data_IF_990443896313
#
_entry.id   IF_990443896313
#
_cell.length_a   1.000
_cell.length_b   1.000
_cell.length_c   1.000
_cell.angle_alpha   90.00
_cell.angle_beta   90.00
_cell.angle_gamma   90.00
#
_symmetry.space_group_name_H-M   'P 1'
#
loop_
_entity.id
_entity.type
_entity.pdbx_description
1 polymer ?
#
# COMPACT_ATOMS: atom_id res chain seq x y z
N UNK A 1 17.55 -10.62 -3.53
CA UNK A 1 16.88 -10.45 -2.65
C UNK A 1 15.38 -9.42 -2.81
N UNK A 2 14.35 -10.12 -2.78
CA UNK A 2 13.10 -9.14 -3.06
C UNK A 2 12.89 -8.56 -2.02
N UNK A 3 12.56 -6.86 -2.21
CA UNK A 3 11.93 -5.95 -0.94
C UNK A 3 10.45 -6.50 -1.11
N UNK A 4 10.12 -6.92 0.71
CA UNK A 4 9.27 -6.67 0.67
C UNK A 4 8.08 -6.11 1.51
N UNK A 5 8.61 -4.84 2.00
CA UNK A 5 8.47 -4.04 2.90
C UNK A 5 9.24 -2.46 3.17
N UNK A 6 8.18 -1.41 2.72
CA UNK A 6 9.27 0.06 2.44
C UNK A 6 8.36 0.63 3.98
N UNK A 7 9.60 1.15 4.79
CA UNK A 7 9.24 2.17 5.76
C UNK A 7 9.26 3.26 5.72
N UNK A 8 8.29 4.44 5.71
CA UNK A 8 8.85 5.85 6.07
C UNK A 8 8.61 5.66 7.62
N UNK A 9 9.50 6.73 8.27
CA UNK A 9 9.95 7.17 9.67
C UNK A 9 10.01 8.13 9.76
N UNK A 10 10.06 8.55 11.25
CA UNK A 10 10.88 9.71 11.74
C UNK A 10 11.63 9.77 12.18
N UNK A 11 12.71 10.21 12.25
CA UNK A 11 14.45 10.14 12.45
C UNK A 11 14.31 10.85 14.19
N UNK A 12 15.08 10.31 15.03
CA UNK A 12 15.66 10.44 15.89
C UNK A 12 15.99 11.88 16.27
N UNK A 13 15.42 13.08 17.23
CA UNK A 13 15.94 13.80 16.78
C UNK A 13 15.96 15.01 15.77
N UNK A 14 14.57 14.40 14.81
CA UNK A 14 13.93 15.48 13.87
C UNK A 14 12.96 16.55 14.49
N UNK A 15 12.98 17.48 14.44
CA UNK A 15 12.65 18.71 14.55
C UNK A 15 11.13 18.89 13.98
N UNK A 16 10.17 18.40 14.62
CA UNK A 16 8.66 18.33 14.13
C UNK A 16 8.40 19.38 14.67
N UNK A 17 7.44 20.30 13.95
CA UNK A 17 6.60 21.38 14.53
C UNK A 17 5.83 20.98 15.88
N UNK A 18 5.64 22.14 16.92
CA UNK A 18 4.66 21.90 18.36
C UNK A 18 3.64 21.36 17.43
N UNK A 19 2.61 21.77 16.48
CA UNK A 19 1.51 20.90 16.56
C UNK A 19 1.61 19.96 16.09
N UNK A 20 2.82 19.80 14.70
CA UNK A 20 2.51 18.18 14.83
C UNK A 20 3.42 17.16 14.64
N UNK A 21 2.30 16.33 14.97
CA UNK A 21 2.96 14.65 16.09
C UNK A 21 3.54 13.43 14.81
N UNK A 22 4.26 12.66 15.59
CA UNK A 22 4.69 11.39 14.77
C UNK A 22 3.32 10.78 14.11
N UNK A 23 2.17 10.92 14.76
CA UNK A 23 1.43 10.17 14.54
C UNK A 23 0.47 10.87 13.28
N UNK A 24 0.57 11.84 13.49
CA UNK A 24 -0.02 12.82 12.14
C UNK A 24 0.95 12.59 10.85
N UNK A 25 2.13 12.45 11.06
CA UNK A 25 2.86 12.32 9.92
C UNK A 25 2.55 10.53 9.64
N UNK A 26 2.54 9.61 10.40
CA UNK A 26 2.05 8.14 10.04
C UNK A 26 0.59 8.40 9.37
N UNK A 27 0.12 9.06 9.23
CA UNK A 27 -1.48 8.96 8.69
C UNK A 27 -1.25 10.01 7.83
N UNK A 28 -0.40 10.89 7.06
CA UNK A 28 -0.26 11.90 6.05
C UNK A 28 0.94 10.90 5.09
N UNK A 29 2.18 9.84 5.94
CA UNK A 29 2.68 9.02 4.67
C UNK A 29 1.79 7.90 4.06
N UNK A 30 1.18 7.22 5.02
CA UNK A 30 0.38 5.99 4.80
C UNK A 30 -0.03 5.74 3.31
N UNK A 31 -0.42 6.48 2.66
CA UNK A 31 -1.08 6.26 1.33
C UNK A 31 0.45 6.31 0.14
N UNK A 32 1.22 7.54 0.12
CA UNK A 32 2.45 7.35 -0.22
C UNK A 32 3.34 5.94 -0.16
N UNK A 33 3.37 5.58 1.05
CA UNK A 33 4.24 4.29 0.89
C UNK A 33 3.74 3.19 0.52
N UNK A 34 2.33 3.08 0.89
CA UNK A 34 1.74 2.04 0.56
C UNK A 34 1.58 1.77 -1.11
N UNK A 35 0.75 2.50 -1.60
CA UNK A 35 0.72 3.21 -3.15
C UNK A 35 1.88 3.06 -3.46
N UNK A 36 3.32 3.12 -3.27
CA UNK A 36 4.41 2.89 -4.42
C UNK A 36 4.79 2.17 -3.64
N UNK A 37 5.27 1.11 -2.84
CA UNK A 37 5.48 -0.24 -2.35
C UNK A 37 4.86 -1.00 -3.59
N UNK A 38 3.20 -0.94 -3.87
CA UNK A 38 2.66 -1.90 -4.80
C UNK A 38 2.66 -1.29 -6.32
N UNK A 39 3.26 -0.06 -6.45
CA UNK A 39 3.78 -0.04 -8.13
C UNK A 39 5.03 -0.54 -8.01
N UNK A 40 5.41 -0.49 -6.75
CA UNK A 40 7.54 -1.01 -7.12
C UNK A 40 7.55 -2.68 -7.58
N UNK A 41 6.37 -3.09 -6.72
CA UNK A 41 6.52 -4.37 -6.64
C UNK A 41 5.51 -5.04 -8.12
N UNK A 42 4.85 -4.43 -8.79
CA UNK A 42 3.68 -4.54 -9.83
C UNK A 42 4.39 -4.39 -11.10
N UNK A 43 5.36 -3.18 -11.29
CA UNK A 43 5.65 -2.71 -12.14
C UNK A 43 6.01 -4.06 -13.46
N UNK A 44 5.04 -4.16 -14.40
CA UNK A 44 4.93 -5.21 -14.85
C UNK A 44 6.06 -5.08 -16.29
N UNK A 45 6.81 -5.38 -16.46
CA UNK A 45 8.00 -5.03 -17.00
C UNK A 45 9.57 -4.70 -16.42
N UNK A 46 10.35 -5.41 -16.82
CA UNK A 46 11.47 -5.49 -16.17
C UNK A 46 12.37 -5.66 -14.58
N UNK A 47 11.48 -7.19 -14.19
CA UNK A 47 12.11 -7.59 -13.30
C UNK A 47 11.98 -7.17 -11.75
N UNK A 48 12.39 -6.80 -10.66
CA UNK A 48 11.89 -6.97 -9.66
C UNK A 48 13.53 -5.73 -8.85
N UNK A 49 12.79 -4.83 -7.96
CA UNK A 49 13.58 -3.90 -7.39
C UNK A 49 14.62 -4.66 -6.36
N UNK A 50 15.69 -5.21 -6.74
CA UNK A 50 16.37 -6.64 -6.09
C UNK A 50 17.35 -5.91 -4.90
N UNK A 51 17.08 -5.04 -3.73
CA UNK A 51 18.15 -4.17 -2.69
C UNK A 51 18.69 -5.69 -1.81
N UNK A 52 19.76 -5.78 -1.35
CA UNK A 52 20.12 -6.25 -0.25
C UNK A 52 19.42 -6.42 0.75
N UNK A 53 18.51 -5.42 0.93
CA UNK A 53 17.61 -5.98 2.28
C UNK A 53 16.13 -5.97 1.93
N UNK A 54 15.47 -6.65 2.95
CA UNK A 54 13.98 -6.62 2.81
C UNK A 54 13.03 -6.02 2.71
N UNK A 55 13.43 -5.09 4.20
CA UNK A 55 12.99 -3.71 4.05
C UNK A 55 13.78 -2.56 3.92
N UNK A 56 13.84 -1.54 3.36
CA UNK A 56 13.83 -0.07 3.54
C UNK A 56 13.29 0.94 3.98
N UNK A 57 13.99 1.81 5.01
CA UNK A 57 13.52 2.52 5.41
C UNK A 57 13.79 3.80 5.07
N UNK A 58 12.84 4.87 4.73
CA UNK A 58 13.34 6.40 4.32
C UNK A 58 12.99 7.04 5.54
N UNK A 59 13.66 7.19 6.32
CA UNK A 59 14.19 8.09 7.58
C UNK A 59 14.25 9.55 7.12
N UNK A 60 13.04 10.22 7.84
CA UNK A 60 12.85 11.70 7.70
C UNK A 60 13.60 12.27 9.16
N UNK A 61 15.05 12.88 8.96
CA UNK A 61 15.36 13.45 10.43
C UNK A 61 17.06 12.98 10.09
N UNK A 62 17.74 13.46 10.92
CA UNK A 62 18.97 13.06 11.10
C UNK A 62 19.60 11.81 11.46
N UNK A 63 20.65 11.46 10.66
CA UNK A 63 21.26 9.83 10.67
C UNK A 63 21.90 10.00 12.04
N UNK A 64 21.39 8.20 12.44
CA UNK A 64 22.65 7.65 13.96
C UNK A 64 23.81 7.78 13.36
N UNK A 65 24.80 8.48 14.54
CA UNK A 65 25.68 9.11 14.39
C UNK A 65 26.40 9.69 13.01
N UNK A 66 25.94 10.96 12.43
CA UNK A 66 25.66 11.20 11.26
C UNK A 66 25.92 10.09 10.17
N UNK A 67 25.23 9.06 9.77
CA UNK A 67 25.04 8.11 8.97
C UNK A 67 24.47 8.51 8.15
N UNK A 68 24.52 8.24 6.95
CA UNK A 68 22.91 8.88 6.40
C UNK A 68 22.62 7.77 5.98
N UNK A 69 23.33 6.93 5.58
CA UNK A 69 22.51 5.34 5.36
C UNK A 69 23.41 4.25 6.47
N UNK A 70 22.45 3.19 6.23
CA UNK A 70 23.15 2.16 7.71
C UNK A 70 22.09 1.09 6.62
N UNK A 71 22.75 -0.33 7.00
CA UNK A 71 22.20 -1.80 6.31
C UNK A 71 22.51 -2.71 7.46
N UNK A 72 21.69 -3.30 8.13
CA UNK A 72 21.80 -4.42 9.12
C UNK A 72 20.67 -5.57 9.01
N UNK A 73 20.70 -6.61 9.29
CA UNK A 73 19.77 -7.76 9.70
C UNK A 73 18.73 -8.44 8.40
N UNK A 74 19.54 -7.24 7.13
CA UNK A 74 18.45 -7.42 6.09
C UNK A 74 17.34 -5.95 6.02
N UNK A 75 17.79 -4.83 6.71
CA UNK A 75 17.21 -3.72 6.69
C UNK A 75 17.98 -3.02 6.21
N UNK A 76 17.83 -1.94 5.45
CA UNK A 76 18.33 -0.67 5.41
C UNK A 76 17.32 0.70 5.82
N UNK A 77 18.42 1.58 6.01
CA UNK A 77 17.54 2.60 6.60
C UNK A 77 18.88 4.07 5.41
N UNK A 78 17.95 4.59 5.06
CA UNK A 78 18.21 6.23 4.37
C UNK A 78 17.82 7.29 5.33
N UNK A 79 18.79 8.49 5.44
CA UNK A 79 18.44 9.38 6.32
C UNK A 79 17.77 10.57 5.47
N UNK A 80 16.55 11.00 5.36
CA UNK A 80 16.86 12.19 4.97
C UNK A 80 16.84 13.95 5.15
N UNK A 81 17.73 13.96 5.82
CA UNK A 81 18.46 14.89 7.58
C UNK A 81 18.12 16.09 6.97
N UNK A 82 18.09 16.58 5.50
CA UNK A 82 17.55 18.00 4.78
C UNK A 82 15.95 18.04 4.39
N UNK A 83 15.17 17.38 5.45
CA UNK A 83 13.71 17.29 5.34
C UNK A 83 13.13 18.17 5.94
N UNK A 84 12.29 19.27 5.24
CA UNK A 84 11.92 20.53 6.16
C UNK A 84 10.72 20.11 6.25
N UNK A 85 10.53 19.66 8.07
CA UNK A 85 9.03 19.17 8.32
C UNK A 85 8.15 20.58 8.39
N UNK A 86 8.54 21.64 8.71
CA UNK A 86 8.30 23.22 9.00
C UNK A 86 7.37 23.35 7.81
N UNK A 87 8.19 23.74 6.80
CA UNK A 87 7.58 23.77 4.97
C UNK A 87 6.56 22.29 4.79
N UNK A 88 6.73 21.32 5.11
CA UNK A 88 5.78 20.14 4.77
C UNK A 88 4.68 20.48 5.64
N UNK A 89 4.43 20.76 6.96
CA UNK A 89 3.20 20.85 7.35
C UNK A 89 2.45 22.11 7.05
N UNK A 90 3.33 23.17 6.32
CA UNK A 90 2.61 24.66 5.98
C UNK A 90 2.10 24.53 4.62
N UNK A 91 2.62 23.40 3.47
CA UNK A 91 2.48 22.88 2.17
C UNK A 91 0.66 22.63 2.20
N UNK A 92 0.36 22.88 0.83
CA UNK A 92 -0.83 22.19 0.49
C UNK A 92 -0.94 20.60 0.91
N UNK A 93 -2.41 19.92 0.44
CA UNK A 93 -2.21 18.03 0.80
C UNK A 93 -1.18 17.78 -0.81
N UNK A 94 -1.69 18.26 -1.60
CA UNK A 94 -0.40 17.92 -2.77
C UNK A 94 0.78 18.21 -2.82
N UNK A 95 1.03 19.59 -2.64
CA UNK A 95 2.86 19.72 -2.25
C UNK A 95 3.04 18.52 -1.18
N UNK A 96 2.45 18.41 0.00
CA UNK A 96 2.65 17.62 0.81
C UNK A 96 3.21 15.91 -0.02
N UNK A 97 2.23 15.28 -0.50
CA UNK A 97 2.49 14.41 -1.55
C UNK A 97 3.78 13.99 -2.74
N UNK A 98 3.39 15.53 -3.02
CA UNK A 98 4.84 15.12 -4.05
C UNK A 98 6.23 15.41 -3.28
N UNK A 99 6.43 16.04 -2.17
CA UNK A 99 7.62 16.11 -1.46
C UNK A 99 7.70 14.65 -0.63
N UNK A 100 6.87 13.71 0.10
CA UNK A 100 7.11 12.53 0.41
C UNK A 100 7.51 11.50 -0.71
N UNK A 101 6.81 11.75 -1.95
CA UNK A 101 7.25 10.81 -2.88
C UNK A 101 8.60 11.51 -3.89
N UNK A 102 9.12 12.93 -3.63
CA UNK A 102 10.42 12.68 -4.06
C UNK A 102 11.51 12.48 -3.44
N UNK A 103 10.77 12.60 -2.09
CA UNK A 103 12.31 12.18 -0.70
C UNK A 103 12.29 10.44 -0.65
N UNK A 104 10.86 9.62 -0.81
CA UNK A 104 10.74 8.28 -1.04
C UNK A 104 11.68 7.66 -2.04
N UNK A 105 11.47 8.13 -3.35
CA UNK A 105 12.35 8.17 -4.55
C UNK A 105 13.59 8.44 -4.05
N UNK A 106 14.26 9.20 -4.10
CA UNK A 106 15.29 9.44 -3.87
C UNK A 106 16.58 8.57 -2.73
N UNK A 107 15.61 8.16 -1.56
CA UNK A 107 16.14 7.34 -0.56
C UNK A 107 16.07 6.47 -1.31
N UNK A 108 15.59 5.60 -2.21
CA UNK A 108 15.48 4.45 -2.83
C UNK A 108 16.44 4.19 -4.16
N UNK A 109 16.40 5.42 -4.74
CA UNK A 109 17.62 5.50 -5.82
C UNK A 109 19.13 5.58 -5.03
N UNK A 110 19.10 6.20 -3.51
CA UNK A 110 20.30 6.14 -3.31
C UNK A 110 20.70 4.49 -2.90
N UNK A 111 19.39 3.99 -2.04
CA UNK A 111 20.06 2.67 -1.50
C UNK A 111 20.51 1.96 -3.46
N UNK A 112 19.96 1.70 -3.90
CA UNK A 112 20.02 1.37 -5.72
C UNK A 112 21.29 1.44 -5.84
N UNK A 113 21.98 2.89 -6.17
CA UNK A 113 23.20 3.32 -6.69
C UNK A 113 24.46 2.63 -5.15
N UNK A 114 24.13 2.67 -4.49
CA UNK A 114 25.14 1.98 -3.15
C UNK A 114 24.92 0.88 -3.33
N UNK A 115 24.07 -0.61 -3.38
CA UNK A 115 24.54 -1.37 -4.19
C UNK A 115 24.61 -2.20 -5.26
N UNK A 116 24.89 -1.16 -6.31
CA UNK A 116 24.85 -1.50 -7.47
C UNK A 116 23.97 -1.70 -8.49
N UNK A 117 22.51 -1.94 -7.96
CA UNK A 117 21.48 -2.16 -8.74
C UNK A 117 20.66 -0.88 -9.73
N UNK A 118 20.23 -1.28 -10.74
CA UNK A 118 19.26 -0.46 -11.16
C UNK A 118 18.26 0.34 -10.59
N UNK A 119 18.09 1.58 -10.82
CA UNK A 119 16.83 2.14 -10.11
C UNK A 119 15.77 2.56 -11.02
N UNK A 120 15.32 1.79 -12.32
CA UNK A 120 14.27 1.89 -13.34
C UNK A 120 13.26 1.63 -12.92
N UNK A 121 13.57 0.51 -11.47
CA UNK A 121 11.82 0.18 -10.72
C UNK A 121 11.36 1.30 -9.84
N UNK A 122 12.15 1.99 -9.24
CA UNK A 122 11.81 3.28 -8.30
C UNK A 122 11.33 4.29 -9.86
N UNK A 123 12.39 4.39 -10.15
CA UNK A 123 11.88 5.26 -11.67
C UNK A 123 10.30 5.02 -11.89
N UNK A 124 9.71 3.68 -12.35
CA UNK A 124 8.49 3.81 -13.00
C UNK A 124 7.53 4.04 -11.76
N UNK A 125 7.90 3.32 -10.61
CA UNK A 125 6.90 3.56 -9.78
C UNK A 125 6.24 4.65 -8.99
N UNK A 126 7.83 5.98 -9.07
CA UNK A 126 7.44 7.12 -9.11
C UNK A 126 7.00 7.55 -10.21
N UNK A 127 6.63 7.18 -11.34
CA UNK A 127 5.98 7.83 -12.76
C UNK A 127 4.74 7.58 -12.45
N UNK A 128 4.05 6.06 -12.31
CA UNK A 128 2.95 5.70 -11.91
C UNK A 128 2.01 6.43 -10.43
N UNK A 129 2.91 6.67 -9.35
CA UNK A 129 2.39 7.63 -8.59
C UNK A 129 1.91 8.62 -8.90
N UNK A 130 2.98 9.51 -9.21
CA UNK A 130 2.27 10.44 -9.88
C UNK A 130 0.94 10.67 -11.25
N UNK A 131 1.39 10.04 -11.64
CA UNK A 131 -0.02 9.95 -12.59
C UNK A 131 -0.74 9.25 -12.51
N UNK A 132 -1.10 8.62 -10.50
CA UNK A 132 -2.63 8.37 -10.14
C UNK A 132 -2.49 9.32 -9.11
N UNK A 133 -1.87 10.15 -9.11
CA UNK A 133 -2.33 11.40 -7.71
C UNK A 133 -2.09 10.81 -6.60
N UNK A 134 -1.10 9.63 -6.53
CA UNK A 134 -1.22 8.16 -5.04
C UNK A 134 -2.37 7.73 -4.55
N UNK A 135 -3.33 7.38 -5.61
CA UNK A 135 -4.87 6.78 -5.38
C UNK A 135 -4.13 5.22 -6.01
N UNK A 136 -4.52 4.51 -5.22
CA UNK A 136 -4.30 2.97 -5.67
C UNK A 136 -5.28 2.84 -5.70
N UNK A 137 -6.00 1.91 -6.43
CA UNK A 137 -6.91 0.62 -6.65
C UNK A 137 -6.47 -0.13 -7.10
N UNK A 138 -6.53 -1.44 -6.56
CA UNK A 138 -6.86 -3.08 -7.13
C UNK A 138 -7.30 -4.28 -6.48
N UNK A 139 -7.17 -5.17 -6.90
CA UNK A 139 -7.76 -6.88 -7.22
C UNK A 139 -6.75 -7.32 -6.39
N UNK A 140 -6.70 -7.65 -5.11
CA UNK A 140 -6.20 -8.78 -4.40
C UNK A 140 -6.70 -10.21 -5.08
N UNK A 141 -5.85 -10.74 -5.84
CA UNK A 141 -6.10 -11.66 -7.10
C UNK A 141 -6.46 -12.94 -5.78
N UNK A 142 -5.69 -13.38 -4.83
CA UNK A 142 -5.76 -14.43 -3.43
C UNK A 142 -7.16 -14.18 -3.08
N UNK A 143 -7.64 -13.47 -2.78
CA UNK A 143 -9.02 -13.32 -2.46
C UNK A 143 -10.70 -13.37 -2.87
N UNK A 144 -9.42 -13.27 -4.41
CA UNK A 144 -11.02 -13.34 -5.15
C UNK A 144 -11.28 -14.63 -5.72
N UNK A 145 -12.56 -15.03 -6.19
CA UNK A 145 -13.48 -16.36 -6.47
C UNK A 145 -13.92 -16.36 -7.25
N UNK A 146 -14.65 -16.92 -8.13
CA UNK A 146 -15.52 -17.50 -8.90
C UNK A 146 -16.34 -18.13 -7.55
N UNK A 147 -17.63 -17.57 -8.15
CA UNK A 147 -18.81 -18.40 -7.65
C UNK A 147 -19.41 -19.76 -8.12
N UNK A 148 -19.83 -20.55 -7.11
CA UNK A 148 -20.15 -22.44 -7.24
C UNK A 148 -20.65 -22.50 -8.40
N UNK A 149 -21.99 -22.02 -9.40
CA UNK A 149 -22.30 -21.76 -10.36
C UNK A 149 -21.17 -21.11 -11.78
N UNK A 150 -20.34 -20.71 -11.31
CA UNK A 150 -19.13 -20.32 -12.12
C UNK A 150 -19.86 -19.00 -12.88
N UNK A 151 -20.53 -18.72 -12.84
CA UNK A 151 -21.56 -17.23 -13.73
C UNK A 151 -21.19 -16.03 -13.11
N UNK A 152 -20.28 -16.01 -12.11
CA UNK A 152 -19.85 -14.60 -11.41
C UNK A 152 -18.96 -14.38 -10.69
N UNK A 153 -18.13 -14.03 -10.69
CA UNK A 153 -17.11 -13.79 -10.19
C UNK A 153 -16.51 -12.37 -9.20
N UNK A 154 -15.90 -12.91 -8.08
CA UNK A 154 -15.65 -12.10 -6.70
C UNK A 154 -14.91 -11.26 -6.05
N UNK A 155 -14.53 -10.24 -6.54
CA UNK A 155 -12.51 -9.87 -6.61
C UNK A 155 -12.71 -8.72 -5.26
N UNK A 156 -11.77 -9.09 -4.53
CA UNK A 156 -12.13 -8.21 -3.33
C UNK A 156 -11.14 -6.94 -3.96
N UNK A 157 -11.33 -5.78 -4.02
CA UNK A 157 -10.70 -4.40 -4.08
C UNK A 157 -10.19 -3.57 -3.06
N UNK A 158 -9.12 -3.58 -2.70
CA UNK A 158 -8.37 -2.53 -2.24
C UNK A 158 -8.16 -1.20 -2.63
N UNK A 159 -8.37 -0.27 -1.92
CA UNK A 159 -8.57 1.47 -2.27
C UNK A 159 -7.99 1.99 -1.18
N UNK A 160 -6.97 2.61 -1.58
CA UNK A 160 -6.08 3.55 -0.73
C UNK A 160 -5.71 5.26 -1.58
N UNK A 161 -5.88 5.98 -0.51
CA UNK A 161 -5.86 7.48 -1.17
C UNK A 161 -5.24 8.13 0.20
N UNK A 162 -5.00 9.45 0.07
CA UNK A 162 -5.11 10.01 1.47
C UNK A 162 -5.60 10.29 2.28
N UNK A 163 -5.69 9.89 4.07
CA UNK A 163 -6.67 9.58 4.89
C UNK A 163 -7.72 8.51 4.86
N UNK A 164 -7.46 7.64 3.70
CA UNK A 164 -8.55 6.80 4.03
C UNK A 164 -8.03 5.59 3.08
N UNK A 165 -8.53 4.59 3.82
CA UNK A 165 -8.64 3.10 2.72
C UNK A 165 -9.85 2.35 2.42
N UNK A 166 -10.55 1.71 1.82
CA UNK A 166 -11.24 1.51 1.57
C UNK A 166 -11.49 -0.13 0.89
N UNK A 167 -12.28 -0.88 1.46
CA UNK A 167 -12.45 -2.60 0.86
C UNK A 167 -13.89 -2.88 0.12
N UNK A 168 -13.48 -3.22 -0.78
CA UNK A 168 -14.56 -3.38 -1.74
C UNK A 168 -15.18 -5.45 -2.11
N UNK A 169 -16.12 -5.63 -2.03
CA UNK A 169 -16.41 -7.15 -2.80
C UNK A 169 -16.93 -6.28 -4.14
N UNK A 170 -16.27 -6.50 -5.31
CA UNK A 170 -16.86 -6.20 -6.75
C UNK A 170 -17.27 -7.27 -6.96
N UNK A 171 -18.52 -7.54 -7.88
CA UNK A 171 -19.19 -8.84 -8.52
C UNK A 171 -19.12 -8.23 -10.26
N UNK A 172 -18.49 -9.56 -10.64
CA UNK A 172 -18.47 -9.29 -11.85
C UNK A 172 -19.40 -10.50 -12.63
N UNK A 173 -19.71 -10.31 -13.93
CA UNK A 173 -19.90 -11.42 -14.79
C UNK A 173 -18.74 -12.38 -15.59
N UNK A 174 -18.88 -13.27 -16.22
CA UNK A 174 -17.76 -13.18 -17.45
C UNK A 174 -17.31 -13.20 -18.22
N UNK A 175 -18.35 -11.79 -18.71
CA UNK A 175 -17.33 -11.17 -19.56
C UNK A 175 -16.49 -9.87 -18.86
N UNK A 176 -16.27 -10.19 -17.55
CA UNK A 176 -16.06 -9.16 -16.41
C UNK A 176 -16.19 -7.79 -16.46
N UNK A 177 -17.75 -7.68 -16.92
CA UNK A 177 -18.71 -6.68 -16.61
C UNK A 177 -18.84 -6.22 -14.86
N UNK A 178 -19.04 -4.93 -14.50
CA UNK A 178 -19.66 -5.06 -13.19
C UNK A 178 -20.53 -4.94 -12.98
N UNK A 179 -21.12 -6.00 -11.90
CA UNK A 179 -22.83 -6.07 -11.70
C UNK A 179 -22.84 -5.05 -10.21
N UNK A 180 -22.03 -5.19 -9.62
CA UNK A 180 -22.36 -4.87 -8.01
C UNK A 180 -21.13 -4.48 -7.64
N UNK A 181 -20.78 -3.28 -6.19
CA UNK A 181 -19.97 -3.13 -5.76
C UNK A 181 -20.42 -2.90 -4.03
N UNK A 182 -19.53 -3.78 -3.15
CA UNK A 182 -20.12 -3.81 -2.07
C UNK A 182 -19.40 -3.52 -0.99
N UNK A 183 -19.46 -2.61 -0.17
CA UNK A 183 -18.30 -2.31 1.08
C UNK A 183 -18.00 -3.47 1.64
N UNK A 184 -16.69 -3.50 2.17
CA UNK A 184 -16.36 -4.42 3.52
C UNK A 184 -16.18 -3.64 4.47
N UNK A 185 -16.80 -3.60 5.02
CA UNK A 185 -16.93 -2.34 6.55
C UNK A 185 -15.52 -3.58 7.45
N UNK A 186 -15.05 -2.41 7.44
CA UNK A 186 -13.73 -2.33 8.20
C UNK A 186 -14.29 -1.67 9.80
N UNK A 187 -14.58 -2.54 11.05
CA UNK A 187 -14.81 -2.44 12.13
C UNK A 187 -13.30 -2.22 12.94
N UNK A 188 -12.42 -1.44 12.46
CA UNK A 188 -11.12 -1.41 13.18
C UNK A 188 -10.73 0.17 12.74
N UNK A 189 -10.46 1.10 14.01
CA UNK A 189 -9.14 2.00 13.39
C UNK A 189 -7.96 1.26 13.63
N UNK A 190 -7.65 1.57 12.22
CA UNK A 190 -5.69 0.90 12.22
C UNK A 190 -5.39 0.94 10.39
N UNK A 191 -4.08 1.85 10.39
CA UNK A 191 -3.51 1.88 9.07
C UNK A 191 -3.13 0.52 8.04
N UNK A 192 -3.91 -0.74 8.88
CA UNK A 192 -3.20 -1.76 7.99
C UNK A 192 -4.31 -3.46 7.97
N UNK A 193 -5.57 -2.72 7.50
CA UNK A 193 -6.11 -4.16 7.28
C UNK A 193 -5.70 -4.73 6.02
N UNK A 194 -4.88 -5.20 5.68
CA UNK A 194 -4.94 -6.16 4.54
C UNK A 194 -3.99 -7.40 5.19
N UNK A 195 -3.48 -7.21 6.97
CA UNK A 195 -3.40 -8.31 8.05
C UNK A 195 -4.63 -9.08 8.11
N UNK A 196 -6.03 -8.54 7.81
CA UNK A 196 -7.04 -9.05 8.37
C UNK A 196 -7.71 -9.68 7.36
N UNK A 197 -7.34 -9.64 6.14
CA UNK A 197 -8.08 -10.51 5.38
C UNK A 197 -6.96 -11.32 4.36
N UNK A 198 -7.09 -12.42 4.60
CA UNK A 198 -5.98 -13.54 4.31
C UNK A 198 -6.66 -14.78 3.43
N UNK A 199 -7.51 -15.29 3.67
CA UNK A 199 -8.16 -16.28 2.98
C UNK A 199 -9.58 -15.65 2.65
N UNK A 200 -9.85 -16.24 1.35
CA UNK A 200 -11.50 -16.47 1.20
C UNK A 200 -12.44 -18.08 0.28
N UNK A 201 -12.99 -18.07 0.87
CA UNK A 201 -13.92 -19.20 0.38
C UNK A 201 -15.66 -19.18 0.41
N UNK A 202 -16.34 -20.06 -0.18
CA UNK A 202 -17.65 -20.10 -0.40
C UNK A 202 -18.32 -21.65 0.85
N UNK A 203 -19.04 -20.88 1.19
CA UNK A 203 -19.89 -21.56 2.56
C UNK A 203 -21.45 -21.87 1.73
N UNK A 204 -21.47 -22.42 1.02
CA UNK A 204 -22.87 -22.70 -0.08
C UNK A 204 -22.76 -22.01 -0.29
N UNK A 205 -24.29 -20.59 -0.64
CA UNK A 205 -24.49 -19.25 -1.27
C UNK A 205 -23.90 -18.14 -0.61
N UNK A 206 -22.55 -18.32 0.09
CA UNK A 206 -22.55 -17.65 1.14
C UNK A 206 -20.32 -16.69 0.77
N UNK A 207 -19.77 -15.94 -0.04
CA UNK A 207 -18.59 -16.05 0.03
C UNK A 207 -18.46 -15.09 1.75
N UNK A 208 -16.95 -15.68 2.20
CA UNK A 208 -16.54 -15.93 3.38
C UNK A 208 -15.18 -15.11 3.47
N UNK A 209 -14.62 -13.64 4.04
CA UNK A 209 -13.12 -13.68 4.35
C UNK A 209 -12.79 -14.16 5.49
N UNK A 210 -11.88 -13.91 5.69
CA UNK A 210 -11.52 -14.96 7.22
C UNK A 210 -9.80 -14.48 6.74
N UNK A 211 -9.25 -14.19 8.54
CA UNK A 211 -8.29 -13.75 8.44
C UNK A 211 -7.08 -15.32 8.94
N UNK A 212 -5.73 -14.92 9.17
CA UNK A 212 -4.69 -16.21 9.57
C UNK A 212 -5.05 -17.31 10.23
N UNK A 213 -6.09 -17.01 11.33
CA UNK A 213 -6.74 -17.94 12.19
C UNK A 213 -7.67 -18.39 11.63
N UNK A 214 -8.43 -18.44 10.52
CA UNK A 214 -9.55 -18.81 10.33
C UNK A 214 -10.94 -18.16 10.38
N UNK A 215 -10.39 -17.26 11.61
CA UNK A 215 -12.18 -16.61 11.75
C UNK A 215 -12.77 -15.54 10.99
N UNK A 216 -14.12 -15.45 10.67
CA UNK A 216 -15.08 -14.48 9.83
C UNK A 216 -14.38 -13.20 9.88
N UNK A 217 -13.95 -12.59 9.54
CA UNK A 217 -13.53 -10.97 9.45
C UNK A 217 -15.27 -9.96 8.40
N UNK A 218 -15.77 -10.93 7.23
CA UNK A 218 -16.60 -10.77 6.48
C UNK A 218 -17.63 -11.59 6.08
N UNK A 219 -18.59 -11.59 5.52
CA UNK A 219 -19.48 -12.53 4.64
C UNK A 219 -20.44 -12.11 3.96
N UNK A 220 -20.76 -12.44 2.89
CA UNK A 220 -22.11 -11.75 2.15
C UNK A 220 -22.76 -13.24 1.56
N UNK A 221 -23.96 -13.25 1.47
CA UNK A 221 -25.02 -13.46 1.22
C UNK A 221 -25.23 -13.81 -0.16
N UNK A 222 -25.24 -14.66 -1.39
CA UNK A 222 -25.62 -14.40 -2.50
C UNK A 222 -26.58 -14.68 -3.33
N UNK A 223 -27.82 -14.96 -2.38
CA UNK A 223 -29.02 -15.23 -2.46
C UNK A 223 -29.83 -14.23 -3.54
N UNK A 224 -29.72 -13.02 -2.98
CA UNK A 224 -30.48 -11.72 -3.53
C UNK A 224 -29.68 -11.15 -4.31
N UNK A 225 -28.72 -11.54 -4.88
CA UNK A 225 -27.65 -11.25 -5.54
C UNK A 225 -27.82 -12.19 -7.19
N UNK A 226 -27.92 -13.20 -6.74
CA UNK A 226 -27.99 -14.61 -7.99
C UNK A 226 -29.78 -14.20 -8.40
N UNK A 227 -30.55 -13.89 -7.32
CA UNK A 227 -31.91 -13.36 -7.98
C UNK A 227 -32.24 -12.39 -8.90
N UNK A 228 -31.47 -11.72 -8.68
CA UNK A 228 -31.51 -10.68 -9.59
C UNK A 228 -30.78 -10.29 -11.18
N UNK A 229 -30.07 -11.59 -11.19
CA UNK A 229 -29.07 -11.39 -12.29
C UNK A 229 -28.88 -12.90 -13.11
N UNK A 230 -29.62 -13.92 -12.42
CA UNK A 230 -29.66 -15.34 -12.59
C UNK A 230 -31.72 -15.21 -13.35
N UNK A 231 -31.87 -14.40 -14.91
CA UNK A 231 -33.24 -14.94 -15.36
C UNK A 231 -32.15 -16.12 -16.39
#
# INVERSE_FOLDING_TARGET
MILRDLGISVGDGARLPPEYTEQDFFRDVYHVREGFLVYLLRSFEGGHFLPEATKVDVCFGPGLNSSEYFCAFSVAQVYRSDFDFRQFVEATDDAREVMLLEQLSAGLRDVAQRQGVPATKVDLAEADARSSGCFLRYSIRSLGRFHPNRKFRFDVIREIERGSESWHLQVSDRSQRVLETLPIDLNTYGLVAASKYRKSKWRKDTFVLTDSRGRVRFQKSTKKLLARHID
#
